data_IF_165470171264
#
_entry.id   IF_165470171264
#
_cell.length_a   1.000
_cell.length_b   1.000
_cell.length_c   1.000
_cell.angle_alpha   90.00
_cell.angle_beta   90.00
_cell.angle_gamma   90.00
#
_symmetry.space_group_name_H-M   'P 1'
#
loop_
_entity.id
_entity.type
_entity.pdbx_description
1 polymer ?
#
# COMPACT_ATOMS: atom_id res chain seq x y z
N UNK A 1 -9.19 -5.47 -8.57
CA UNK A 1 -9.74 -4.71 -7.90
C UNK A 1 -8.82 -2.97 -7.94
N UNK A 2 -7.34 -3.08 -7.03
CA UNK A 2 -6.45 -2.15 -7.31
C UNK A 2 -6.46 -1.47 -7.99
N UNK A 3 -5.61 -1.96 -9.54
CA UNK A 3 -5.91 -1.26 -10.93
C UNK A 3 -6.83 -0.15 -11.14
N UNK A 4 -7.87 -0.87 -10.89
CA UNK A 4 -9.50 -0.30 -10.92
C UNK A 4 -9.69 1.18 -9.99
N UNK A 5 -9.16 1.09 -8.98
CA UNK A 5 -8.85 2.30 -8.11
C UNK A 5 -8.33 2.73 -8.54
N UNK A 6 -6.95 2.53 -8.80
CA UNK A 6 -5.99 3.32 -9.11
C UNK A 6 -6.52 4.41 -10.52
N UNK A 7 -6.98 3.63 -11.31
CA UNK A 7 -7.30 4.37 -12.69
C UNK A 7 -8.38 5.26 -12.49
N UNK A 8 -9.57 5.17 -11.28
CA UNK A 8 -10.36 5.96 -11.30
C UNK A 8 -10.39 7.36 -10.42
N UNK A 9 -9.47 7.35 -9.55
CA UNK A 9 -8.92 7.87 -8.08
C UNK A 9 -7.78 8.81 -8.65
N UNK A 10 -6.95 8.14 -9.55
CA UNK A 10 -5.32 8.45 -9.37
C UNK A 10 -4.65 8.28 -8.22
N UNK A 11 -5.05 6.92 -7.64
CA UNK A 11 -4.64 7.12 -6.51
C UNK A 11 -3.02 5.67 -7.15
N UNK A 12 -1.89 6.27 -5.79
CA UNK A 12 -1.05 5.02 -5.51
C UNK A 12 -1.10 3.81 -5.14
N UNK A 13 -0.80 2.58 -5.42
CA UNK A 13 -1.05 1.51 -5.47
C UNK A 13 -1.26 1.07 -4.39
N UNK A 14 -0.42 1.32 -3.51
CA UNK A 14 -0.20 1.46 -1.66
C UNK A 14 -1.74 2.33 -1.41
N UNK A 15 -1.94 3.64 -1.47
CA UNK A 15 -3.47 3.97 -1.21
C UNK A 15 -4.64 2.74 -1.68
N UNK A 16 -4.75 2.57 -2.77
CA UNK A 16 -5.75 1.53 -3.54
C UNK A 16 -5.67 0.27 -2.76
N UNK A 17 -4.46 -0.09 -2.87
CA UNK A 17 -3.81 -1.45 -1.68
C UNK A 17 -5.09 -1.12 -0.42
N UNK A 18 -4.40 -0.19 0.19
CA UNK A 18 -5.11 -0.28 1.37
C UNK A 18 -6.67 0.17 1.96
N UNK A 19 -7.37 1.27 0.90
CA UNK A 19 -8.62 1.47 0.95
C UNK A 19 -9.39 0.08 0.14
N UNK A 20 -8.81 -0.85 -0.52
CA UNK A 20 -9.50 -1.83 -0.95
C UNK A 20 -9.34 -3.19 0.32
N UNK A 21 -8.66 -3.32 1.11
CA UNK A 21 -8.75 -4.21 2.27
C UNK A 21 -8.99 -3.38 3.25
N UNK A 22 -9.37 -2.37 3.37
CA UNK A 22 -10.08 -1.31 4.73
C UNK A 22 -9.28 -1.11 5.73
N UNK A 23 -7.87 -0.99 5.34
CA UNK A 23 -6.74 -1.11 6.68
C UNK A 23 -6.76 0.37 7.18
N UNK A 24 -6.49 0.85 8.11
CA UNK A 24 -6.50 1.45 8.87
C UNK A 24 -5.03 2.03 7.87
N UNK A 25 -4.03 3.65 8.17
CA UNK A 25 -2.80 3.74 7.92
C UNK A 25 -2.32 3.25 9.03
N UNK A 26 -2.32 2.99 10.44
CA UNK A 26 -1.24 2.77 10.78
C UNK A 26 -1.39 0.75 10.81
N UNK A 27 -2.18 0.57 10.57
CA UNK A 27 -2.04 -0.97 10.17
C UNK A 27 -1.19 -1.66 9.24
N UNK A 28 -1.60 -0.66 7.69
CA UNK A 28 -1.28 -0.86 6.88
C UNK A 28 0.52 -0.56 6.87
N UNK A 29 0.88 0.87 7.79
CA UNK A 29 2.44 0.86 7.77
C UNK A 29 2.83 -0.36 8.74
N UNK A 30 2.50 -1.25 10.05
CA UNK A 30 2.85 -2.26 10.33
C UNK A 30 3.17 -3.24 9.81
N UNK A 31 1.81 -3.97 8.89
CA UNK A 31 2.07 -4.58 7.99
C UNK A 31 3.57 -4.21 6.88
N UNK A 32 3.53 -3.66 6.20
CA UNK A 32 4.75 -2.79 5.40
C UNK A 32 6.18 -3.15 6.24
N UNK A 33 5.85 -3.28 7.46
CA UNK A 33 7.46 -3.08 8.39
C UNK A 33 7.81 -1.61 8.57
N UNK A 34 7.10 -0.35 8.23
CA UNK A 34 7.54 1.10 8.57
C UNK A 34 7.06 1.66 9.67
N UNK A 35 7.81 3.05 9.73
CA UNK A 35 6.34 3.83 10.45
C UNK A 35 5.15 4.84 9.54
N UNK A 36 4.68 4.69 10.79
CA UNK A 36 3.11 5.35 10.00
C UNK A 36 3.17 6.58 9.39
N UNK A 37 4.36 7.66 9.92
CA UNK A 37 4.96 8.99 8.74
C UNK A 37 5.87 8.53 7.90
N UNK A 38 6.30 7.55 7.54
CA UNK A 38 7.20 6.87 6.26
C UNK A 38 5.77 6.20 5.50
N UNK A 39 4.79 5.91 6.06
CA UNK A 39 4.26 5.05 5.22
C UNK A 39 2.94 6.17 4.29
N UNK A 40 2.87 7.25 4.94
CA UNK A 40 1.67 8.82 4.97
C UNK A 40 2.89 9.05 3.62
N UNK A 41 3.97 9.41 3.49
CA UNK A 41 5.28 9.80 2.60
C UNK A 41 5.23 9.14 1.23
N UNK A 42 5.00 7.75 1.49
CA UNK A 42 5.10 7.27 0.49
C UNK A 42 3.93 6.44 -0.15
N UNK A 43 2.59 6.80 0.41
CA UNK A 43 1.29 6.84 0.08
C UNK A 43 0.50 7.80 -0.56
N UNK A 44 1.17 9.17 -0.09
CA UNK A 44 0.52 10.22 -1.27
C UNK A 44 2.36 10.32 -2.46
N UNK A 45 2.90 9.86 -2.20
CA UNK A 45 3.77 9.53 -3.51
C UNK A 45 4.83 10.67 -3.23
N UNK A 46 4.86 11.33 -2.00
CA UNK A 46 6.24 12.21 -1.97
C UNK A 46 7.34 11.45 -1.83
N UNK A 47 7.95 10.34 -1.06
CA UNK A 47 8.74 9.36 -1.03
C UNK A 47 8.35 7.81 -1.64
N UNK A 48 9.32 7.50 -2.88
CA UNK A 48 9.34 5.78 -3.26
C UNK A 48 9.46 5.54 -2.45
N UNK A 49 8.33 4.07 -2.68
CA UNK A 49 8.94 2.68 -2.00
C UNK A 49 10.39 2.12 -1.81
N UNK A 50 11.14 2.66 -3.18
CA UNK A 50 12.50 1.95 -3.22
C UNK A 50 12.70 0.36 -3.19
N UNK A 51 13.97 0.06 -3.58
CA UNK A 51 14.02 -1.01 -3.67
C UNK A 51 13.85 -2.09 -2.36
N UNK A 52 14.16 -1.44 -1.07
CA UNK A 52 13.75 -2.31 0.25
C UNK A 52 13.14 -2.70 0.50
N UNK A 53 12.10 -1.57 0.21
CA UNK A 53 10.30 -1.63 1.12
C UNK A 53 9.35 -2.74 -0.39
N UNK A 54 9.72 -2.19 -1.45
CA UNK A 54 9.15 -2.88 -2.56
C UNK A 54 8.37 -4.09 -2.47
N UNK A 55 9.36 -5.46 -2.07
CA UNK A 55 9.19 -6.54 -2.10
C UNK A 55 8.65 -6.70 -0.49
N UNK A 56 8.63 -5.99 0.59
CA UNK A 56 7.39 -6.29 1.74
C UNK A 56 6.43 -5.86 1.26
N UNK A 57 5.73 -4.63 0.67
CA UNK A 57 4.71 -4.27 0.02
C UNK A 57 3.86 -5.36 -1.44
N UNK A 58 4.76 -5.70 -1.96
CA UNK A 58 4.59 -7.05 -3.09
C UNK A 58 4.14 -7.93 -2.12
N UNK A 59 4.69 -8.33 -1.34
CA UNK A 59 4.15 -9.67 -0.76
C UNK A 59 3.51 -9.44 0.49
N UNK A 60 2.60 -7.92 0.72
CA UNK A 60 1.52 -8.19 1.54
C UNK A 60 0.38 -7.87 0.28
N UNK A 61 0.73 -7.23 -0.45
CA UNK A 61 -0.46 -7.32 -1.94
C UNK A 61 -0.77 -9.00 -2.60
N UNK A 62 0.42 -9.95 -2.34
CA UNK A 62 0.12 -11.02 -2.91
C UNK A 62 -0.34 -11.88 -1.66
N UNK A 63 0.02 -11.78 -0.46
CA UNK A 63 -1.04 -12.63 0.67
C UNK A 63 -2.24 -11.92 0.55
N UNK A 64 -3.07 -11.10 0.08
CA UNK A 64 -3.87 -10.08 -0.31
C UNK A 64 -4.80 -11.16 -0.77
N UNK A 65 -4.63 -11.50 -2.06
CA UNK A 65 -4.61 -12.17 -3.47
C UNK A 65 -4.87 -13.18 -3.36
N UNK A 66 -4.56 -14.22 -2.23
CA UNK A 66 -4.54 -15.56 -2.03
C UNK A 66 -5.77 -15.85 -0.91
N UNK A 67 -5.95 -14.65 -0.17
CA UNK A 67 -7.18 -15.48 1.10
C UNK A 67 -8.54 -14.39 0.25
N UNK A 68 -8.83 -14.50 -1.18
CA UNK A 68 -9.92 -14.46 -1.74
C UNK A 68 -10.21 -15.80 -2.23
#
# INVERSE_FOLDING_TARGET
MIQYLMFSHDWTEMRAWRHWRGHSKAEAARRVGVQVSTYELIEDGTVDLGPFLQPKFESALLEASLSE
#
